data_IF_999316827702
#
_entry.id   IF_999316827702
#
_cell.length_a   1.000
_cell.length_b   1.000
_cell.length_c   1.000
_cell.angle_alpha   90.00
_cell.angle_beta   90.00
_cell.angle_gamma   90.00
#
_symmetry.space_group_name_H-M   'P 1'
#
loop_
_entity.id
_entity.type
_entity.pdbx_description
1 polymer ?
#
# COMPACT_ATOMS: atom_id res chain seq x y z
N UNK A 1 1.61 -0.91 13.56
CA UNK A 1 1.61 -0.72 12.07
C UNK A 1 0.73 -1.68 11.16
N UNK A 2 0.07 -1.68 9.88
CA UNK A 2 -0.63 -2.18 9.17
C UNK A 2 -0.10 -3.87 8.75
N UNK A 3 1.31 -3.74 8.71
CA UNK A 3 2.75 -4.85 7.87
C UNK A 3 3.22 -5.71 9.10
N UNK A 4 3.53 -4.79 10.50
CA UNK A 4 3.97 -5.26 11.58
C UNK A 4 3.87 -6.88 11.48
N UNK A 5 3.08 -7.76 11.83
CA UNK A 5 2.83 -9.11 11.88
C UNK A 5 3.35 -9.50 10.39
N UNK A 6 3.04 -9.41 9.41
CA UNK A 6 3.98 -9.77 8.20
C UNK A 6 4.66 -10.02 7.78
N UNK A 7 5.55 -8.69 8.50
CA UNK A 7 6.95 -8.28 8.38
C UNK A 7 7.55 -9.32 9.31
N UNK A 8 6.95 -9.36 10.49
CA UNK A 8 8.10 -10.10 11.83
C UNK A 8 7.72 -11.60 10.85
N UNK A 9 6.53 -11.85 10.58
CA UNK A 9 6.88 -13.71 10.35
C UNK A 9 7.33 -13.92 8.67
N UNK A 10 7.72 -13.15 8.05
CA UNK A 10 8.83 -12.93 6.77
C UNK A 10 10.09 -13.39 7.62
N UNK A 11 10.60 -12.29 8.38
CA UNK A 11 11.95 -11.98 9.02
C UNK A 11 12.00 -13.31 9.29
N UNK A 12 10.99 -14.04 10.19
CA UNK A 12 11.08 -15.18 10.97
C UNK A 12 11.69 -16.23 10.14
N UNK A 13 10.53 -16.42 9.17
CA UNK A 13 11.13 -17.48 8.13
C UNK A 13 11.94 -17.76 7.54
N UNK A 14 12.68 -16.18 6.80
CA UNK A 14 13.91 -16.11 6.24
C UNK A 14 15.10 -16.07 7.25
N UNK A 15 14.99 -16.13 8.79
CA UNK A 15 15.78 -16.50 9.56
C UNK A 15 16.18 -17.60 9.30
N UNK A 16 15.01 -18.69 9.94
CA UNK A 16 15.02 -20.20 9.57
C UNK A 16 16.02 -20.18 8.47
N UNK A 17 15.83 -19.97 7.40
CA UNK A 17 16.34 -20.37 5.93
C UNK A 17 17.75 -20.58 6.17
N UNK A 18 18.31 -18.82 6.65
CA UNK A 18 19.61 -18.78 6.42
C UNK A 18 20.51 -19.32 7.69
N UNK A 19 19.73 -20.04 8.57
CA UNK A 19 20.55 -20.54 9.50
C UNK A 19 20.54 -22.19 9.27
N UNK A 20 20.26 -22.17 8.12
CA UNK A 20 20.22 -24.04 7.22
C UNK A 20 21.54 -23.98 6.30
N UNK A 21 22.50 -24.12 6.26
CA UNK A 21 23.87 -23.50 5.69
C UNK A 21 23.24 -24.63 4.05
N UNK A 22 22.68 -25.76 3.91
CA UNK A 22 22.41 -26.23 2.35
C UNK A 22 20.89 -25.87 2.20
N UNK A 23 20.35 -25.65 1.26
CA UNK A 23 19.01 -25.85 1.57
C UNK A 23 18.72 -26.96 0.55
N UNK A 24 17.42 -27.86 0.76
CA UNK A 24 17.01 -28.65 -0.02
C UNK A 24 15.87 -28.40 -0.49
N UNK A 25 15.04 -29.06 -1.42
CA UNK A 25 13.79 -28.87 -1.88
C UNK A 25 12.74 -28.86 -0.83
N UNK A 26 13.13 -29.83 0.07
CA UNK A 26 12.17 -29.89 1.14
C UNK A 26 11.90 -28.62 2.02
N UNK A 27 12.98 -27.92 2.31
CA UNK A 27 12.95 -26.75 2.85
C UNK A 27 12.77 -25.80 2.42
N UNK A 28 12.87 -25.23 1.13
CA UNK A 28 12.33 -24.40 0.45
C UNK A 28 10.36 -24.35 0.52
N UNK A 29 9.90 -25.52 0.27
CA UNK A 29 8.34 -25.95 0.34
C UNK A 29 7.93 -25.57 1.38
N UNK A 30 8.73 -26.20 2.52
CA UNK A 30 8.24 -25.66 3.77
C UNK A 30 8.29 -23.97 4.11
N UNK A 31 9.33 -23.11 3.66
CA UNK A 31 9.43 -22.31 4.01
C UNK A 31 8.06 -21.39 2.96
N UNK A 32 7.76 -21.56 2.38
CA UNK A 32 7.35 -21.49 1.20
C UNK A 32 5.36 -21.27 1.82
N UNK A 33 5.19 -22.14 2.74
CA UNK A 33 4.27 -22.99 3.00
C UNK A 33 4.09 -21.60 3.96
N UNK A 34 5.22 -21.24 5.12
CA UNK A 34 5.17 -20.53 6.15
C UNK A 34 4.46 -18.91 5.51
N UNK A 35 5.44 -18.75 4.24
CA UNK A 35 4.88 -17.35 3.71
C UNK A 35 3.38 -17.54 2.92
N UNK A 36 2.81 -18.29 2.92
CA UNK A 36 1.50 -18.19 2.70
C UNK A 36 0.38 -17.98 3.32
N UNK A 37 0.95 -18.60 4.45
CA UNK A 37 -0.07 -18.42 5.41
C UNK A 37 0.03 -16.93 6.29
N UNK A 38 1.65 -16.71 6.37
CA UNK A 38 1.71 -14.88 6.50
C UNK A 38 0.84 -14.18 5.74
N UNK A 39 1.26 -14.37 4.62
CA UNK A 39 0.11 -13.47 3.55
C UNK A 39 -1.13 -13.92 3.82
N UNK A 40 -1.76 -15.13 3.88
CA UNK A 40 -3.40 -15.38 4.38
C UNK A 40 -3.43 -14.59 5.75
N UNK A 41 -2.87 -14.91 6.55
CA UNK A 41 -3.09 -14.01 8.07
C UNK A 41 -3.37 -12.28 7.95
N UNK A 42 -2.64 -11.86 6.52
CA UNK A 42 -2.31 -10.20 6.44
C UNK A 42 -3.56 -10.24 5.06
N UNK A 43 -4.65 -10.69 4.85
CA UNK A 43 -6.12 -10.42 4.82
C UNK A 43 -5.62 -10.63 2.58
N UNK A 44 -4.42 -11.30 2.43
CA UNK A 44 -4.14 -11.34 1.04
C UNK A 44 -4.74 -12.42 0.43
N UNK A 45 -5.54 -12.05 -0.65
CA UNK A 45 -6.58 -13.09 -1.67
C UNK A 45 -5.78 -14.54 -1.89
N UNK A 46 -6.92 -15.38 -1.19
CA UNK A 46 -6.09 -16.68 -1.41
C UNK A 46 -5.05 -17.29 -2.85
N UNK A 47 -6.44 -17.02 -3.84
CA UNK A 47 -5.77 -16.92 -5.30
C UNK A 47 -4.02 -16.10 -5.60
N UNK A 48 -4.35 -14.94 -5.20
CA UNK A 48 -2.84 -14.15 -5.17
C UNK A 48 -1.88 -15.11 -4.52
N UNK A 49 -2.11 -15.12 -3.08
CA UNK A 49 -0.96 -15.80 -2.21
C UNK A 49 -0.57 -17.35 -2.95
N UNK A 50 -1.86 -17.87 -3.41
CA UNK A 50 -1.53 -19.24 -4.07
C UNK A 50 -0.72 -19.50 -5.05
N UNK A 51 -0.56 -18.39 -6.11
CA UNK A 51 0.38 -18.22 -7.64
C UNK A 51 1.05 -18.05 -7.07
N UNK A 52 1.50 -16.69 -6.02
CA UNK A 52 2.90 -15.70 -6.21
C UNK A 52 3.91 -17.50 -5.10
N UNK A 53 3.21 -18.24 -4.18
CA UNK A 53 3.92 -18.88 -3.71
C UNK A 53 4.34 -20.06 -4.46
N UNK A 54 3.85 -20.50 -5.72
CA UNK A 54 3.82 -21.41 -6.93
C UNK A 54 4.87 -20.66 -7.40
N UNK A 55 4.85 -19.76 -8.05
CA UNK A 55 6.06 -19.21 -8.57
C UNK A 55 7.27 -18.51 -7.96
N UNK A 56 7.34 -18.47 -7.08
CA UNK A 56 8.47 -18.47 -5.79
C UNK A 56 9.35 -19.90 -5.84
N UNK A 57 8.24 -20.57 -5.12
CA UNK A 57 8.67 -22.06 -5.21
C UNK A 57 9.58 -22.48 -6.62
N UNK A 58 8.64 -22.66 -7.74
CA UNK A 58 9.13 -22.85 -8.78
C UNK A 58 10.76 -22.64 -9.45
N UNK A 59 11.26 -21.20 -9.20
CA UNK A 59 12.14 -20.60 -9.16
C UNK A 59 13.38 -20.67 -8.04
N UNK A 60 12.17 -20.86 -7.14
CA UNK A 60 13.85 -21.54 -6.13
C UNK A 60 13.98 -22.78 -5.44
N UNK A 61 13.41 -23.91 -6.12
CA UNK A 61 13.86 -25.40 -6.54
C UNK A 61 14.91 -25.68 -7.58
N UNK A 62 15.61 -24.51 -8.40
CA UNK A 62 16.11 -24.62 -9.48
C UNK A 62 17.51 -25.20 -9.01
N UNK A 63 18.31 -25.90 -9.47
CA UNK A 63 19.42 -26.66 -9.49
C UNK A 63 20.83 -25.16 -9.06
N UNK A 64 20.25 -24.20 -9.66
CA UNK A 64 21.48 -23.42 -9.95
C UNK A 64 21.32 -22.37 -8.30
N UNK A 65 20.40 -22.67 -7.91
CA UNK A 65 19.77 -21.59 -6.07
C UNK A 65 20.12 -22.80 -5.30
N UNK A 66 19.68 -23.99 -5.54
CA UNK A 66 20.25 -24.88 -4.21
C UNK A 66 21.54 -25.52 -3.93
N UNK A 67 22.45 -25.01 -5.44
CA UNK A 67 23.76 -25.60 -5.08
C UNK A 67 24.38 -23.92 -5.49
N UNK A 68 24.11 -23.21 -4.96
CA UNK A 68 25.10 -21.57 -4.50
C UNK A 68 25.44 -21.61 -3.25
N UNK A 69 26.60 -21.07 -3.34
CA UNK A 69 27.15 -20.38 -1.69
C UNK A 69 26.20 -20.00 -1.12
N UNK A 70 25.28 -19.37 -1.63
CA UNK A 70 24.14 -18.72 -0.35
C UNK A 70 22.43 -18.99 -0.96
N UNK A 71 22.32 -20.12 -0.95
CA UNK A 71 21.13 -20.55 -1.17
C UNK A 71 19.58 -19.44 -0.32
N UNK A 72 20.10 -19.59 0.74
CA UNK A 72 19.02 -18.89 1.40
C UNK A 72 18.71 -17.48 0.96
N UNK A 73 19.80 -16.88 1.20
CA UNK A 73 20.00 -15.27 0.46
C UNK A 73 19.09 -15.35 -1.22
N UNK A 74 19.40 -16.13 -1.95
CA UNK A 74 18.84 -16.22 -3.48
C UNK A 74 17.35 -16.41 -3.12
N UNK A 75 16.73 -17.09 -2.59
CA UNK A 75 15.45 -17.47 -2.00
C UNK A 75 15.24 -16.24 -1.50
N UNK A 76 15.36 -15.60 -0.59
CA UNK A 76 15.10 -14.26 -0.35
C UNK A 76 15.11 -13.10 -1.71
N UNK A 77 15.87 -13.57 -1.90
CA UNK A 77 16.38 -12.38 -3.80
C UNK A 77 14.83 -12.59 -3.74
N UNK A 78 14.60 -14.24 -5.05
CA UNK A 78 13.65 -14.39 -5.75
C UNK A 78 11.70 -13.72 -4.74
N UNK A 79 12.26 -14.17 -3.83
CA UNK A 79 10.81 -13.85 -2.54
C UNK A 79 10.51 -12.46 -3.01
N UNK A 80 11.64 -11.40 -3.01
CA UNK A 80 11.46 -9.81 -2.75
C UNK A 80 11.26 -9.59 -4.12
N UNK A 81 12.07 -9.73 -5.27
CA UNK A 81 11.73 -9.84 -6.72
C UNK A 81 10.07 -10.11 -7.22
N UNK A 82 9.70 -11.48 -6.86
CA UNK A 82 8.21 -11.67 -7.11
C UNK A 82 7.75 -10.58 -6.37
N UNK A 83 7.58 -10.44 -5.35
CA UNK A 83 6.62 -9.38 -4.54
C UNK A 83 6.70 -8.39 -5.38
N UNK A 84 7.82 -7.80 -5.53
CA UNK A 84 8.01 -6.47 -6.25
C UNK A 84 7.30 -6.44 -7.58
N UNK A 85 7.52 -7.34 -8.07
CA UNK A 85 6.55 -7.62 -9.57
C UNK A 85 5.11 -7.50 -9.63
N UNK A 86 4.57 -8.29 -8.09
CA UNK A 86 3.15 -8.39 -7.44
C UNK A 86 2.78 -6.97 -7.47
N UNK A 87 3.32 -5.95 -7.24
CA UNK A 87 3.01 -4.87 -6.50
C UNK A 87 3.10 -3.91 -7.44
N UNK A 88 3.32 -4.22 -8.80
CA UNK A 88 3.35 -3.59 -10.04
C UNK A 88 4.85 -2.91 -10.28
N UNK A 89 5.96 -3.22 -11.35
CA UNK A 89 6.80 -3.34 -11.76
C UNK A 89 7.97 -1.86 -12.42
N UNK A 90 6.00 -1.01 -12.75
CA UNK A 90 6.22 0.10 -13.69
C UNK A 90 6.01 1.39 -12.82
N UNK A 91 6.51 2.47 -12.23
CA UNK A 91 5.92 3.73 -11.71
C UNK A 91 4.56 3.86 -12.82
N UNK A 92 3.23 4.21 -12.60
CA UNK A 92 2.17 4.97 -12.65
C UNK A 92 1.92 6.22 -12.23
N UNK A 93 1.83 7.33 -13.02
CA UNK A 93 1.35 8.44 -12.70
C UNK A 93 0.16 8.50 -12.42
N UNK A 94 -0.76 9.01 -11.38
CA UNK A 94 -2.04 9.82 -11.61
C UNK A 94 -1.83 10.20 -12.64
N UNK A 95 -3.54 9.90 -13.45
CA UNK A 95 -4.10 11.06 -14.52
C UNK A 95 -4.85 11.97 -13.90
N UNK A 96 -4.50 13.04 -14.94
CA UNK A 96 -5.41 14.29 -14.02
C UNK A 96 -6.53 14.17 -15.35
N UNK A 97 -7.83 14.39 -15.33
CA UNK A 97 -8.52 15.14 -15.98
C UNK A 97 -8.53 16.20 -16.65
N UNK A 98 -9.09 15.96 -17.99
CA UNK A 98 -8.96 17.58 -19.01
C UNK A 98 -9.53 18.16 -18.32
N UNK A 99 -10.79 18.00 -17.44
CA UNK A 99 -12.06 18.48 -16.88
C UNK A 99 -11.47 18.96 -15.38
N UNK A 100 -11.48 20.19 -15.43
CA UNK A 100 -11.49 21.15 -13.76
C UNK A 100 -12.83 20.81 -13.11
N UNK A 101 -12.46 20.44 -11.51
CA UNK A 101 -11.65 19.75 -10.54
C UNK A 101 -11.31 18.58 -11.27
N UNK A 102 -10.15 18.17 -11.27
CA UNK A 102 -9.93 16.75 -11.01
C UNK A 102 -10.28 15.90 -9.70
N UNK A 103 -11.34 15.10 -9.26
CA UNK A 103 -11.74 14.40 -8.43
C UNK A 103 -10.78 13.26 -8.02
N UNK A 104 -10.42 12.91 -6.97
CA UNK A 104 -9.63 11.94 -6.69
C UNK A 104 -10.62 11.30 -5.07
N UNK A 105 -11.30 10.15 -5.19
CA UNK A 105 -11.86 9.91 -4.14
C UNK A 105 -10.58 8.65 -3.55
N UNK A 106 -10.45 8.84 -2.12
CA UNK A 106 -9.85 8.59 -1.35
C UNK A 106 -10.55 7.09 -0.52
N UNK A 107 -10.36 5.83 -1.06
CA UNK A 107 -11.34 4.28 -0.23
C UNK A 107 -10.10 3.67 0.42
N UNK A 108 -10.80 2.94 1.51
CA UNK A 108 -10.21 2.33 2.12
C UNK A 108 -10.93 1.66 3.53
N UNK A 109 -10.78 0.80 4.31
CA UNK A 109 -10.62 0.60 5.63
C UNK A 109 -10.29 1.47 6.76
N UNK A 110 -10.53 1.20 8.06
CA UNK A 110 -10.32 2.09 8.83
C UNK A 110 -8.22 1.71 9.27
N UNK A 111 -7.97 2.74 9.19
CA UNK A 111 -5.93 2.82 10.00
C UNK A 111 -5.81 2.19 7.96
N UNK A 112 -5.66 2.16 7.31
CA UNK A 112 -5.61 2.37 6.39
C UNK A 112 -4.49 3.38 5.75
N UNK A 113 -4.58 4.19 6.12
CA UNK A 113 -4.01 5.64 5.88
C UNK A 113 -4.91 6.59 4.78
N UNK A 114 -5.99 6.23 5.11
CA UNK A 114 -6.85 7.86 3.71
C UNK A 114 -6.28 8.81 4.42
N UNK A 115 -6.35 9.86 5.46
CA UNK A 115 -6.07 10.65 6.07
C UNK A 115 -5.03 11.21 5.67
N UNK A 116 -4.22 10.34 6.14
CA UNK A 116 -2.30 10.89 5.78
C UNK A 116 -1.92 10.94 4.41
N UNK A 117 -2.64 9.66 3.93
CA UNK A 117 -2.34 10.01 2.19
C UNK A 117 -2.88 10.86 1.11
N UNK A 118 -4.22 11.04 2.01
CA UNK A 118 -4.46 12.29 1.21
C UNK A 118 -3.88 13.65 1.23
N UNK A 119 -3.49 13.66 2.53
CA UNK A 119 -2.59 14.99 2.55
C UNK A 119 -0.88 14.94 1.84
N UNK A 120 -0.43 14.02 2.23
CA UNK A 120 0.75 13.31 0.94
C UNK A 120 0.51 13.67 -0.20
N UNK A 121 -0.29 13.52 -0.55
CA UNK A 121 -0.80 13.11 -2.25
C UNK A 121 -0.81 14.43 -2.67
N UNK A 122 -1.60 15.64 -1.91
CA UNK A 122 -2.18 17.03 -1.83
C UNK A 122 -0.80 18.02 -1.66
N UNK A 123 -0.14 17.58 -1.09
CA UNK A 123 1.24 18.28 -0.80
C UNK A 123 2.29 17.71 -1.99
N UNK A 124 2.22 16.67 -2.56
CA UNK A 124 3.06 16.19 -3.77
C UNK A 124 2.53 17.40 -4.73
N UNK A 125 1.17 17.03 -5.20
CA UNK A 125 0.40 17.62 -6.30
C UNK A 125 0.73 19.32 -6.29
N UNK A 126 1.14 20.00 -5.06
CA UNK A 126 1.51 21.13 -4.63
C UNK A 126 2.11 21.16 -5.20
N UNK A 127 3.67 20.86 -4.49
CA UNK A 127 5.10 20.86 -5.31
C UNK A 127 5.39 20.95 -6.92
N UNK A 128 4.62 20.03 -7.17
CA UNK A 128 3.78 20.48 -9.02
C UNK A 128 3.11 21.49 -9.63
N UNK A 129 3.21 22.52 -8.79
CA UNK A 129 2.29 24.12 -9.29
C UNK A 129 0.99 23.45 -9.19
N UNK A 130 0.56 22.22 -8.93
CA UNK A 130 -1.45 21.87 -9.07
C UNK A 130 -1.73 22.85 -7.46
N UNK A 131 -2.74 23.07 -7.41
CA UNK A 131 -3.77 23.96 -6.56
C UNK A 131 -4.89 22.47 -6.23
N UNK A 132 -4.34 21.75 -5.14
CA UNK A 132 -4.82 20.67 -4.59
C UNK A 132 -5.94 21.01 -3.30
N UNK A 133 -7.12 20.90 -3.28
CA UNK A 133 -8.22 21.23 -2.06
C UNK A 133 -8.39 19.85 -1.26
N UNK A 134 -8.51 19.74 -0.13
CA UNK A 134 -9.02 18.57 0.66
C UNK A 134 -9.92 18.71 1.39
N UNK A 135 -10.97 18.08 0.95
CA UNK A 135 -12.85 17.85 1.32
C UNK A 135 -12.63 17.00 2.23
N UNK A 136 -13.14 17.56 3.76
CA UNK A 136 -13.67 16.65 5.00
C UNK A 136 -15.22 16.05 4.59
N UNK A 137 -15.33 14.43 4.15
CA UNK A 137 -16.39 13.67 3.69
C UNK A 137 -16.79 12.55 4.81
N UNK A 138 -15.65 12.62 5.53
CA UNK A 138 -15.82 11.70 7.19
C UNK A 138 -16.34 12.29 8.23
N UNK A 139 -17.74 12.62 8.41
CA UNK A 139 -18.55 13.23 9.22
C UNK A 139 -19.23 12.22 10.42
N UNK A 140 -18.74 10.93 9.63
CA UNK A 140 -19.17 10.16 11.30
C UNK A 140 -18.73 10.11 12.46
N UNK A 141 -17.16 10.28 12.10
CA UNK A 141 -16.63 9.95 13.40
C UNK A 141 -15.72 11.76 13.47
N UNK A 142 -16.40 11.94 15.23
CA UNK A 142 -16.12 13.21 15.74
C UNK A 142 -14.83 14.23 15.14
N UNK A 143 -13.47 13.00 15.62
CA UNK A 143 -12.26 13.94 15.29
C UNK A 143 -11.68 14.00 13.60
N UNK A 144 -12.30 13.39 12.85
CA UNK A 144 -11.81 13.01 11.54
C UNK A 144 -11.86 14.57 10.92
N UNK A 145 -13.07 15.58 10.47
CA UNK A 145 -12.49 16.82 10.20
C UNK A 145 -11.91 17.63 10.96
N UNK A 146 -11.44 17.72 11.91
CA UNK A 146 -9.93 18.02 13.30
C UNK A 146 -8.88 17.50 12.58
N UNK A 147 -8.30 16.01 12.40
CA UNK A 147 -7.60 15.40 11.86
C UNK A 147 -7.00 15.66 10.54
N UNK A 148 -7.91 15.72 9.58
CA UNK A 148 -7.85 16.47 8.36
C UNK A 148 -7.51 18.29 8.31
N UNK A 149 -7.79 19.22 9.07
CA UNK A 149 -7.55 19.97 9.13
C UNK A 149 -6.00 20.06 9.92
N UNK A 150 -5.51 19.69 10.52
CA UNK A 150 -4.21 19.80 10.78
C UNK A 150 -3.37 18.89 9.84
N UNK A 151 -3.57 18.31 9.15
CA UNK A 151 -2.78 17.36 8.35
C UNK A 151 -2.58 18.52 7.38
N UNK A 152 -3.76 18.98 6.95
CA UNK A 152 -3.77 19.90 5.35
C UNK A 152 -2.95 21.02 6.12
N UNK A 153 -3.33 21.83 6.86
CA UNK A 153 -2.33 22.65 7.58
C UNK A 153 -0.95 22.13 7.75
N UNK A 154 -0.38 21.18 8.08
CA UNK A 154 1.08 20.99 7.54
C UNK A 154 1.11 20.38 6.54
N UNK A 155 0.56 20.23 5.32
CA UNK A 155 1.23 20.35 4.11
C UNK A 155 0.47 21.36 3.05
N UNK A 156 0.46 22.52 3.99
CA UNK A 156 0.30 23.68 3.51
C UNK A 156 -0.81 24.10 2.82
N UNK A 157 -1.95 22.90 2.51
CA UNK A 157 -3.57 22.78 1.46
C UNK A 157 -4.46 22.98 2.20
N UNK A 158 -5.56 23.68 1.19
CA UNK A 158 -6.42 24.23 2.16
C UNK A 158 -7.74 23.19 2.30
N UNK A 159 -7.96 23.02 3.31
CA UNK A 159 -9.44 21.98 3.90
C UNK A 159 -10.62 22.53 3.25
N UNK A 160 -11.69 21.84 2.50
CA UNK A 160 -13.24 22.55 3.14
C UNK A 160 -13.68 21.59 3.69
N UNK A 161 -14.52 22.03 4.40
CA UNK A 161 -15.59 21.53 5.08
C UNK A 161 -16.57 22.45 5.55
N UNK A 162 -17.68 21.61 5.73
CA UNK A 162 -18.61 21.93 6.78
C UNK A 162 -19.71 21.38 7.37
N UNK A 163 -18.72 20.82 8.71
CA UNK A 163 -18.84 20.44 9.66
C UNK A 163 -19.43 18.85 9.73
N UNK A 164 -20.64 18.29 10.41
CA UNK A 164 -21.24 17.03 10.17
C UNK A 164 -22.33 17.29 9.55
N UNK A 165 -22.30 17.49 7.98
CA UNK A 165 -23.61 18.12 7.23
C UNK A 165 -23.41 16.65 6.56
N UNK A 166 -24.34 16.68 5.43
CA UNK A 166 -24.42 15.27 4.75
C UNK A 166 -23.38 15.39 3.73
N UNK A 167 -22.70 14.24 3.64
CA UNK A 167 -21.49 13.85 2.69
C UNK A 167 -21.76 14.74 1.38
N UNK A 168 -23.10 13.79 0.89
CA UNK A 168 -23.32 14.45 -0.56
C UNK A 168 -23.70 16.19 -1.09
N UNK A 169 -23.86 16.87 0.07
CA UNK A 169 -24.12 18.14 0.06
C UNK A 169 -22.66 18.76 0.21
N UNK A 170 -21.51 18.39 0.96
CA UNK A 170 -20.50 18.80 0.87
C UNK A 170 -19.55 18.32 -0.07
N UNK A 171 -19.60 17.66 -0.78
CA UNK A 171 -19.12 16.88 -1.90
C UNK A 171 -19.47 18.51 -3.38
N UNK A 172 -21.17 18.35 -2.90
CA UNK A 172 -21.42 19.61 -3.93
C UNK A 172 -20.73 20.83 -3.69
N UNK A 173 -20.98 20.64 -2.84
CA UNK A 173 -20.43 22.42 -2.67
C UNK A 173 -18.89 22.69 -2.75
N UNK A 174 -18.27 21.37 -1.78
CA UNK A 174 -16.93 21.86 -2.30
C UNK A 174 -15.97 21.87 -3.97
N UNK A 175 -16.93 20.86 -4.79
CA UNK A 175 -16.92 21.07 -6.13
C UNK A 175 -17.16 22.36 -6.62
N UNK A 176 -18.59 23.12 -5.81
CA UNK A 176 -18.58 25.20 -6.43
C UNK A 176 -17.34 25.56 -6.43
N UNK A 177 -16.61 25.27 -4.69
CA UNK A 177 -16.12 25.74 -4.47
C UNK A 177 -14.11 25.60 -5.09
N UNK A 178 -14.27 24.80 -5.08
CA UNK A 178 -12.70 23.68 -6.22
C UNK A 178 -12.92 24.98 -7.62
N UNK A 179 -14.80 24.87 -8.44
CA UNK A 179 -14.63 25.85 -9.29
C UNK A 179 -14.03 27.34 -9.58
N UNK A 180 -14.36 28.09 -8.53
CA UNK A 180 -14.25 29.22 -7.89
C UNK A 180 -12.55 29.29 -7.60
N UNK A 181 -12.07 28.19 -6.77
CA UNK A 181 -10.74 28.75 -6.22
C UNK A 181 -9.60 28.05 -7.50
N UNK A 182 -9.99 27.39 -8.57
CA UNK A 182 -8.72 27.28 -9.95
C UNK A 182 -8.10 26.09 -9.93
#
# INVERSE_FOLDING_TARGET
>A
MAFEGLSEKLSATFKKLKNRGKLSESDVKEAMREVRLALLEADVNYKVAKDFVKTVTEKAVGEQVLQSLTPAQQVIKIVNDEMTALMGSTHTRINLSSKIPTIILMCGLQGSGKTTHSAKLAYHFKQQGKRPLLVACDVYRPAAIDQLKVVGQKAGVPVFEMGQDDPLLICKKALQHAGDYG
#
